data_IF_472931637695
#
_entry.id   IF_472931637695
#
_cell.length_a   1.000
_cell.length_b   1.000
_cell.length_c   1.000
_cell.angle_alpha   90.00
_cell.angle_beta   90.00
_cell.angle_gamma   90.00
#
_symmetry.space_group_name_H-M   'P 1'
#
loop_
_entity.id
_entity.type
_entity.pdbx_description
1 polymer ?
#
# COMPACT_ATOMS: atom_id res chain seq x y z
N UNK A 1 0.53 -9.08 -17.04
CA UNK A 1 0.16 -8.17 -15.97
C UNK A 1 0.55 -6.96 -16.28
N UNK A 2 -0.65 -6.09 -16.21
CA UNK A 2 -0.57 -4.38 -16.40
C UNK A 2 -0.02 -3.97 -15.14
N UNK A 3 1.21 -2.93 -15.20
CA UNK A 3 1.16 -2.31 -14.14
C UNK A 3 2.16 -3.10 -13.19
N UNK A 4 3.20 -2.31 -12.66
CA UNK A 4 4.52 -2.43 -11.79
C UNK A 4 4.41 -2.06 -10.37
N UNK A 5 3.26 -1.85 -10.39
CA UNK A 5 2.90 -1.07 -8.69
C UNK A 5 3.08 -2.55 -7.77
N UNK A 6 2.55 -2.02 -6.54
CA UNK A 6 3.33 -3.86 -5.37
C UNK A 6 1.83 -4.80 -5.66
N UNK A 7 0.82 -4.21 -6.00
CA UNK A 7 -0.10 -4.90 -6.53
C UNK A 7 0.23 -5.50 -7.78
N UNK A 8 0.24 -5.07 -8.92
CA UNK A 8 1.09 -6.04 -9.83
C UNK A 8 2.15 -6.45 -9.86
N UNK A 9 3.43 -6.35 -9.50
CA UNK A 9 4.80 -6.89 -9.24
C UNK A 9 4.09 -8.63 -7.87
N UNK A 10 3.65 -8.23 -7.33
CA UNK A 10 2.99 -9.20 -5.84
C UNK A 10 2.22 -10.14 -6.44
N UNK A 11 1.83 -10.02 -7.85
CA UNK A 11 0.54 -10.63 -8.47
C UNK A 11 1.58 -11.54 -9.08
N UNK A 12 2.00 -10.66 -9.89
CA UNK A 12 3.03 -11.57 -11.04
C UNK A 12 3.97 -12.59 -10.61
N UNK A 13 4.47 -12.17 -9.40
CA UNK A 13 5.32 -13.16 -8.48
C UNK A 13 4.43 -14.44 -8.00
N UNK A 14 3.32 -14.24 -6.86
CA UNK A 14 2.59 -15.62 -6.90
C UNK A 14 2.16 -16.01 -7.92
N UNK A 15 1.34 -15.79 -8.89
CA UNK A 15 1.78 -16.41 -10.30
C UNK A 15 2.58 -17.26 -10.79
N UNK A 16 3.40 -16.45 -10.85
CA UNK A 16 4.51 -17.62 -11.33
C UNK A 16 5.40 -18.43 -10.67
N UNK A 17 5.22 -18.15 -9.23
CA UNK A 17 5.56 -19.37 -8.00
C UNK A 17 4.39 -20.72 -7.71
N UNK A 18 3.42 -20.09 -8.60
CA UNK A 18 2.41 -21.43 -8.71
C UNK A 18 2.45 -22.00 -10.43
N UNK A 19 3.46 -21.52 -10.99
CA UNK A 19 3.74 -22.22 -12.38
C UNK A 19 3.16 -21.64 -13.26
N UNK A 20 2.58 -20.92 -13.50
CA UNK A 20 1.98 -19.70 -14.24
C UNK A 20 3.16 -19.13 -14.98
N UNK A 21 3.07 -18.72 -16.82
CA UNK A 21 3.84 -17.99 -17.63
C UNK A 21 3.95 -16.76 -17.19
N UNK A 22 4.35 -15.83 -16.59
CA UNK A 22 3.89 -14.26 -16.32
C UNK A 22 4.42 -13.13 -17.28
N UNK A 23 4.18 -12.27 -18.14
CA UNK A 23 5.11 -11.22 -18.73
C UNK A 23 4.27 -9.77 -17.66
N UNK A 24 5.36 -9.01 -17.15
CA UNK A 24 4.50 -7.34 -16.87
C UNK A 24 4.95 -6.61 -17.62
N UNK A 25 4.11 -5.33 -17.53
CA UNK A 25 3.87 -4.69 -18.47
C UNK A 25 4.10 -3.36 -17.86
N UNK A 26 4.72 -2.29 -17.68
CA UNK A 26 5.24 -0.74 -17.41
C UNK A 26 5.97 0.12 -17.76
N UNK A 27 6.04 0.96 -17.87
CA UNK A 27 6.95 2.14 -18.56
C UNK A 27 8.04 2.39 -17.44
N UNK A 28 7.56 2.17 -16.51
CA UNK A 28 8.56 2.34 -15.13
C UNK A 28 9.38 1.48 -15.01
N UNK A 29 9.40 0.17 -15.13
CA UNK A 29 10.14 -0.93 -14.76
C UNK A 29 11.73 -0.27 -15.05
N UNK A 30 12.01 0.25 -15.48
CA UNK A 30 13.43 0.64 -15.91
C UNK A 30 14.37 1.86 -15.32
N UNK A 31 12.98 2.71 -14.05
CA UNK A 31 13.58 3.78 -13.74
C UNK A 31 13.78 3.28 -11.93
N UNK A 32 14.50 3.89 -11.49
CA UNK A 32 15.16 3.86 -10.07
C UNK A 32 13.88 3.97 -9.15
N UNK A 33 13.86 2.98 -7.98
CA UNK A 33 12.94 2.85 -7.22
C UNK A 33 13.36 3.26 -5.78
N UNK A 34 13.42 4.72 -5.90
CA UNK A 34 14.00 5.57 -4.92
C UNK A 34 12.79 7.14 -5.11
N UNK A 35 12.81 7.79 -3.99
CA UNK A 35 12.34 9.17 -3.98
C UNK A 35 13.15 10.06 -4.17
N UNK A 36 14.74 10.31 -4.08
CA UNK A 36 15.48 11.07 -4.59
C UNK A 36 15.13 11.69 -5.97
N UNK A 37 15.24 12.36 -6.37
CA UNK A 37 14.88 13.30 -7.69
C UNK A 37 13.63 13.40 -8.43
N UNK A 38 12.76 12.26 -7.91
CA UNK A 38 11.22 12.26 -8.65
C UNK A 38 10.14 12.86 -7.63
N UNK A 39 10.27 13.60 -6.58
CA UNK A 39 9.01 13.77 -5.46
C UNK A 39 7.42 14.47 -5.90
N UNK A 40 7.83 14.42 -7.76
CA UNK A 40 6.11 14.97 -7.59
C UNK A 40 5.58 13.72 -8.66
N UNK A 41 6.22 12.86 -9.11
CA UNK A 41 5.79 11.75 -10.14
C UNK A 41 6.35 10.15 -9.70
N UNK A 42 6.05 10.23 -8.46
CA UNK A 42 6.21 8.58 -8.09
C UNK A 42 4.99 7.69 -8.17
N UNK A 43 5.04 6.45 -8.47
CA UNK A 43 3.74 5.57 -8.06
C UNK A 43 3.14 5.67 -6.85
N UNK A 44 1.95 5.04 -7.19
CA UNK A 44 0.89 4.91 -5.13
C UNK A 44 2.12 4.72 -4.32
N UNK A 45 2.80 2.92 -5.27
CA UNK A 45 3.56 2.22 -3.98
C UNK A 45 4.87 2.99 -3.52
N UNK A 46 5.56 3.80 -4.69
CA UNK A 46 6.93 4.46 -4.15
C UNK A 46 6.17 5.30 -3.59
N UNK A 47 5.43 6.21 -3.34
CA UNK A 47 4.89 7.19 -2.40
C UNK A 47 4.51 6.80 -0.95
N UNK A 48 4.27 5.72 -1.03
CA UNK A 48 3.27 5.38 0.06
C UNK A 48 4.46 4.87 1.17
N UNK A 49 3.85 5.12 2.48
CA UNK A 49 4.51 4.50 3.75
C UNK A 49 4.76 3.37 4.00
N UNK A 50 3.80 2.28 3.50
CA UNK A 50 4.17 1.03 3.47
C UNK A 50 3.38 0.64 5.06
N UNK A 51 2.37 1.35 5.25
CA UNK A 51 1.79 1.76 6.95
C UNK A 51 0.74 -0.05 6.39
N UNK A 52 0.60 -1.18 7.52
CA UNK A 52 0.03 -2.90 7.52
C UNK A 52 -1.13 -2.02 8.89
N UNK A 53 -2.30 -1.42 8.57
CA UNK A 53 -3.18 -1.24 9.02
C UNK A 53 -4.65 -2.47 9.00
N UNK A 54 -4.16 -3.24 9.04
CA UNK A 54 -5.28 -4.68 8.98
C UNK A 54 -6.46 -5.05 10.32
N UNK A 55 -5.48 -5.53 11.45
CA UNK A 55 -6.20 -5.63 12.56
C UNK A 55 -6.88 -4.34 13.14
N UNK A 56 -6.55 -3.41 13.51
CA UNK A 56 -7.14 -1.55 13.60
C UNK A 56 -8.23 -1.31 12.95
N UNK A 57 -8.35 -2.32 11.78
CA UNK A 57 -9.73 -2.03 10.95
C UNK A 57 -11.10 -2.05 11.48
N UNK A 58 -12.04 -0.87 11.63
CA UNK A 58 -13.37 -0.53 12.42
C UNK A 58 -14.07 -1.46 12.26
N UNK A 59 -14.11 -2.47 11.04
CA UNK A 59 -15.04 -3.32 10.63
C UNK A 59 -14.57 -4.41 10.72
N UNK A 60 -16.09 -5.47 11.32
CA UNK A 60 -15.38 -6.57 11.43
C UNK A 60 -15.70 -8.17 10.79
N UNK A 61 -16.69 -7.31 9.65
CA UNK A 61 -16.96 -8.34 8.29
C UNK A 61 -17.09 -7.57 6.89
N UNK A 62 -17.54 -8.48 6.08
CA UNK A 62 -17.53 -7.72 5.06
C UNK A 62 -16.21 -8.42 4.15
N UNK A 63 -16.18 -8.05 2.53
CA UNK A 63 -15.03 -8.20 1.51
C UNK A 63 -13.64 -7.69 2.03
N UNK A 64 -13.83 -6.26 2.52
CA UNK A 64 -12.69 -5.80 2.48
C UNK A 64 -12.09 -6.15 4.76
N UNK A 65 -12.48 -6.22 5.32
CA UNK A 65 -12.54 -6.54 6.84
C UNK A 65 -11.38 -8.85 6.16
N UNK A 66 -12.09 -9.30 5.38
CA UNK A 66 -11.90 -10.22 5.04
C UNK A 66 -10.33 -9.97 4.12
N UNK A 67 -10.63 -10.08 3.29
CA UNK A 67 -9.12 -9.36 2.25
C UNK A 67 -7.55 -8.63 3.56
N UNK A 68 -8.38 -7.83 4.21
CA UNK A 68 -7.01 -7.26 4.91
C UNK A 68 -6.54 -8.24 6.38
N UNK A 69 -7.75 -9.24 6.54
CA UNK A 69 -7.22 -10.36 7.39
C UNK A 69 -5.91 -11.49 7.11
N UNK A 70 -7.19 -11.52 5.41
CA UNK A 70 -6.39 -12.74 5.01
C UNK A 70 -4.43 -12.04 3.96
N UNK A 71 -4.85 -10.86 4.14
CA UNK A 71 -3.17 -9.90 3.69
C UNK A 71 -2.34 -9.97 4.78
N UNK A 72 -3.11 -9.69 5.88
CA UNK A 72 -1.99 -9.86 7.16
C UNK A 72 -1.08 -11.50 7.77
N UNK A 73 -2.40 -12.38 7.47
CA UNK A 73 -1.93 -13.71 7.81
C UNK A 73 -0.74 -13.56 6.50
N UNK A 74 -1.25 -13.58 5.06
CA UNK A 74 0.36 -14.03 4.25
C UNK A 74 1.51 -12.84 4.26
N UNK A 75 1.35 -11.95 5.11
CA UNK A 75 2.51 -11.18 5.15
C UNK A 75 3.84 -11.93 5.69
N UNK A 76 3.80 -12.42 6.68
CA UNK A 76 4.68 -12.94 7.36
C UNK A 76 5.81 -14.06 6.74
N UNK A 77 5.14 -14.69 5.79
CA UNK A 77 5.63 -16.04 4.66
C UNK A 77 6.18 -15.34 3.59
N UNK A 78 5.62 -13.89 3.17
CA UNK A 78 5.91 -13.08 2.11
C UNK A 78 7.32 -12.78 2.10
N UNK A 79 7.55 -12.12 3.68
CA UNK A 79 8.59 -11.41 3.67
C UNK A 79 10.34 -12.34 3.75
N UNK A 80 9.31 -13.78 4.44
CA UNK A 80 10.46 -14.56 4.55
C UNK A 80 11.23 -15.00 3.64
N UNK A 81 10.06 -15.60 2.21
CA UNK A 81 10.51 -15.67 0.97
C UNK A 81 11.20 -14.19 0.49
N UNK A 82 10.91 -13.28 0.41
CA UNK A 82 11.37 -12.06 -0.30
C UNK A 82 12.53 -11.73 0.21
N UNK A 83 13.03 -12.17 1.35
CA UNK A 83 14.52 -11.58 2.29
C UNK A 83 15.64 -12.39 1.38
N UNK A 84 15.39 -13.13 0.54
CA UNK A 84 16.12 -14.13 0.07
C UNK A 84 16.67 -13.27 -1.33
N UNK A 85 16.12 -12.33 -1.84
CA UNK A 85 16.18 -11.40 -2.71
C UNK A 85 16.50 -9.91 -2.63
N UNK A 86 16.02 -9.53 -0.83
CA UNK A 86 16.50 -8.40 -0.59
C UNK A 86 16.25 -8.48 0.94
N UNK A 87 17.74 -8.86 1.05
CA UNK A 87 18.24 -8.84 3.04
C UNK A 87 17.97 -7.89 3.53
N UNK A 88 17.76 -6.79 3.25
CA UNK A 88 16.91 -5.71 4.25
C UNK A 88 15.72 -5.42 4.21
N UNK A 89 14.59 -6.25 3.89
CA UNK A 89 13.30 -6.00 3.58
C UNK A 89 13.12 -7.17 4.84
N UNK A 90 12.41 -6.10 5.89
CA UNK A 90 11.39 -6.99 6.86
C UNK A 90 10.30 -6.57 7.39
N UNK A 91 9.30 -6.97 7.57
CA UNK A 91 7.94 -6.21 8.62
C UNK A 91 8.19 -6.27 9.37
N UNK A 92 8.13 -4.78 10.20
CA UNK A 92 8.42 -4.29 10.94
C UNK A 92 7.04 -4.30 12.08
N UNK A 93 6.76 -4.90 12.77
CA UNK A 93 5.51 -5.25 13.62
C UNK A 93 5.30 -4.15 15.10
N UNK A 94 4.04 -3.59 15.36
CA UNK A 94 3.63 -2.97 16.30
C UNK A 94 3.17 -1.65 15.97
N UNK A 95 1.91 -1.12 15.74
CA UNK A 95 1.56 -0.14 15.38
C UNK A 95 0.46 0.63 16.69
N UNK A 96 0.73 1.83 17.09
CA UNK A 96 0.09 2.36 18.45
C UNK A 96 -0.87 3.56 17.71
N UNK A 97 -1.99 3.49 17.57
CA UNK A 97 -2.88 4.36 17.32
C UNK A 97 -3.43 5.43 18.80
N UNK A 98 -3.30 6.26 18.44
CA UNK A 98 -3.59 7.57 20.14
C UNK A 98 -5.01 7.73 19.79
N UNK A 99 -5.75 7.40 21.36
CA UNK A 99 -6.67 7.89 21.31
C UNK A 99 -7.23 9.81 20.98
N UNK A 100 -7.92 10.26 20.47
CA UNK A 100 -8.12 11.75 20.15
C UNK A 100 -8.67 12.57 20.93
N UNK A 101 -9.68 10.91 21.73
CA UNK A 101 -10.69 11.44 22.97
C UNK A 101 -11.35 11.09 23.42
N UNK A 102 -12.62 11.21 24.34
CA UNK A 102 -12.45 9.85 25.09
C UNK A 102 -13.71 9.06 24.45
N UNK A 103 -14.29 9.44 23.11
CA UNK A 103 -15.37 8.50 22.60
C UNK A 103 -14.74 7.93 21.61
N UNK A 104 -13.38 8.43 21.21
CA UNK A 104 -12.31 7.40 20.37
C UNK A 104 -11.56 6.19 21.65
N UNK A 105 -11.07 6.65 22.46
CA UNK A 105 -10.72 5.66 23.71
C UNK A 105 -11.86 4.68 23.91
N UNK A 106 -13.19 4.71 23.80
CA UNK A 106 -13.99 3.90 24.41
C UNK A 106 -14.38 3.35 22.89
N UNK A 107 -13.90 3.60 21.64
CA UNK A 107 -14.43 2.93 20.64
C UNK A 107 -13.38 1.78 20.42
N UNK A 108 -12.01 2.27 20.97
CA UNK A 108 -10.86 1.68 20.78
C UNK A 108 -10.63 0.77 21.84
N UNK A 109 -11.41 0.24 22.36
CA UNK A 109 -11.56 -0.43 23.86
C UNK A 109 -12.39 -1.03 23.71
N UNK A 110 -13.46 -0.75 23.12
CA UNK A 110 -14.23 -1.66 22.69
C UNK A 110 -13.93 -3.20 21.26
N UNK A 111 -12.84 -2.24 20.39
CA UNK A 111 -12.07 -2.96 19.34
C UNK A 111 -11.07 -4.06 19.88
N UNK A 112 -9.63 -3.40 21.08
CA UNK A 112 -9.55 -4.25 22.05
C UNK A 112 -10.08 -5.31 22.43
N UNK A 113 -10.79 -5.30 22.88
CA UNK A 113 -12.01 -6.42 23.72
C UNK A 113 -12.33 -7.43 22.72
N UNK A 114 -12.85 -7.21 21.14
CA UNK A 114 -13.32 -7.76 20.26
C UNK A 114 -11.87 -8.53 19.65
N UNK A 115 -10.83 -8.01 19.95
CA UNK A 115 -9.82 -8.64 19.16
C UNK A 115 -8.27 -8.83 20.16
N UNK A 116 -8.45 -9.54 21.20
CA UNK A 116 -7.57 -9.93 21.88
C UNK A 116 -6.92 -10.65 20.73
N UNK A 117 -7.44 -11.55 20.97
CA UNK A 117 -6.49 -12.83 19.47
C UNK A 117 -5.56 -12.60 18.65
N UNK A 118 -6.14 -11.19 17.92
CA UNK A 118 -5.69 -10.26 16.84
C UNK A 118 -3.85 -9.87 17.50
N UNK A 119 -4.21 -9.59 19.09
CA UNK A 119 -2.59 -9.33 19.79
C UNK A 119 -3.04 -7.40 19.83
N UNK A 120 -4.52 -6.89 19.48
CA UNK A 120 -4.84 -5.66 19.83
C UNK A 120 -4.82 -5.80 21.71
N UNK A 121 -4.90 -4.48 21.96
CA UNK A 121 -4.45 -4.00 23.70
C UNK A 121 -4.85 -2.44 23.54
N UNK A 122 -5.42 -1.87 24.79
CA UNK A 122 -5.16 -0.78 25.00
C UNK A 122 -3.97 -0.22 25.79
N UNK A 123 -3.78 1.05 25.76
CA UNK A 123 -2.66 1.06 26.45
C UNK A 123 -3.19 2.72 27.25
N UNK A 124 -2.35 2.99 28.08
CA UNK A 124 -2.98 4.19 29.32
C UNK A 124 -2.01 5.11 29.21
N UNK A 125 -3.18 6.38 29.20
CA UNK A 125 -1.97 7.71 29.13
C UNK A 125 -0.24 7.74 30.19
N UNK A 126 -0.70 7.25 31.10
CA UNK A 126 0.78 6.85 32.25
C UNK A 126 1.40 6.06 31.39
N UNK A 127 1.55 4.74 30.80
CA UNK A 127 2.34 3.87 30.09
C UNK A 127 2.69 4.42 28.85
N UNK A 128 2.10 5.66 28.31
CA UNK A 128 2.76 6.19 26.95
C UNK A 128 3.30 7.51 27.11
N UNK A 129 3.01 7.78 28.44
CA UNK A 129 4.21 9.47 29.02
C UNK A 129 5.27 9.31 28.29
N UNK A 130 6.17 8.27 28.15
CA UNK A 130 7.76 8.44 27.68
C UNK A 130 7.71 8.66 26.75
N UNK A 131 6.93 7.94 25.40
CA UNK A 131 6.40 7.87 24.19
C UNK A 131 5.93 9.21 23.12
N UNK A 132 5.29 9.05 24.17
CA UNK A 132 4.21 10.11 23.45
C UNK A 132 3.05 11.18 24.20
N UNK A 133 3.63 12.11 25.20
CA UNK A 133 3.40 13.12 26.28
C UNK A 133 1.72 13.43 26.46
N UNK A 134 1.51 13.58 25.45
CA UNK A 134 0.27 14.39 24.42
C UNK A 134 -0.94 13.48 24.62
N UNK A 135 -0.87 12.03 24.96
CA UNK A 135 -1.69 10.97 24.49
C UNK A 135 -2.60 10.91 25.70
N UNK A 136 -3.31 11.54 26.22
CA UNK A 136 -4.41 12.15 27.19
C UNK A 136 -5.71 11.01 27.50
N UNK A 137 -5.59 9.97 26.39
CA UNK A 137 -7.04 9.36 26.58
C UNK A 137 -6.20 7.76 25.94
N UNK A 138 -4.89 8.02 26.34
CA UNK A 138 -3.88 6.72 26.14
C UNK A 138 -4.26 6.17 24.56
N UNK A 139 -4.28 4.98 23.76
CA UNK A 139 -4.03 4.30 22.71
C UNK A 139 -4.59 3.13 22.45
N UNK A 140 -5.03 2.69 21.14
CA UNK A 140 -4.59 1.17 20.52
C UNK A 140 -3.47 0.48 20.44
N UNK A 141 -2.63 -0.17 20.92
CA UNK A 141 -1.86 -0.85 20.30
C UNK A 141 -2.20 -2.49 19.54
N UNK A 142 -1.75 -2.70 18.28
CA UNK A 142 -1.64 -3.75 17.76
C UNK A 142 -0.25 -4.17 17.65
N UNK A 143 -0.34 -5.50 18.02
CA UNK A 143 1.04 -6.40 18.05
C UNK A 143 1.70 -6.31 16.70
N UNK A 144 0.47 -6.92 16.07
CA UNK A 144 0.53 -7.47 14.01
C UNK A 144 0.56 -6.86 13.39
N UNK A 145 0.08 -5.50 13.23
CA UNK A 145 -0.16 -4.41 12.59
C UNK A 145 1.22 -3.52 12.51
N UNK A 146 1.42 -2.96 11.35
CA UNK A 146 2.75 -2.47 11.85
C UNK A 146 3.21 -1.31 9.90
N UNK A 147 4.18 -1.94 9.72
CA UNK A 147 4.68 -1.61 8.16
C UNK A 147 5.76 -2.56 7.51
N UNK A 148 5.62 -2.18 6.16
CA UNK A 148 6.75 -2.71 5.10
C UNK A 148 7.06 -2.03 4.46
N UNK A 149 8.40 -1.40 4.13
CA UNK A 149 9.52 -0.32 3.24
C UNK A 149 8.88 -0.51 2.07
N UNK A 150 7.56 0.16 1.23
CA UNK A 150 7.75 -0.29 0.39
C UNK A 150 8.70 -0.37 -0.91
N UNK A 151 9.63 0.26 -1.10
CA UNK A 151 10.74 0.72 -2.07
C UNK A 151 11.14 -1.03 -1.98
N UNK A 152 11.73 -1.16 -0.85
CA UNK A 152 12.85 -2.53 -0.74
C UNK A 152 11.72 -3.81 -1.20
N UNK A 153 10.45 -3.39 -0.61
CA UNK A 153 9.35 -4.98 -1.19
C UNK A 153 9.44 -4.52 -2.99
N UNK A 154 8.99 -3.68 -3.79
CA UNK A 154 9.51 -3.40 -4.54
C UNK A 154 10.61 -3.93 -5.77
N UNK A 155 11.51 -3.44 -5.12
CA UNK A 155 13.21 -4.09 -5.06
C UNK A 155 12.93 -5.77 -5.33
N UNK A 156 12.74 -6.28 -3.95
CA UNK A 156 12.18 -8.05 -3.32
C UNK A 156 11.58 -8.70 -5.22
N UNK A 157 10.24 -8.15 -4.86
CA UNK A 157 9.83 -8.26 -6.16
C UNK A 157 10.13 -8.44 -7.17
N UNK A 158 10.76 -7.08 -7.55
CA UNK A 158 11.25 -7.36 -9.16
C UNK A 158 12.54 -8.43 -9.11
N UNK A 159 13.14 -8.30 -8.36
CA UNK A 159 14.37 -9.53 -8.45
C UNK A 159 13.89 -10.83 -8.30
N UNK A 160 12.56 -10.83 -7.80
CA UNK A 160 12.50 -12.62 -7.59
C UNK A 160 11.69 -13.17 -8.78
N UNK A 161 11.38 -11.82 -9.55
CA UNK A 161 10.91 -12.02 -10.94
C UNK A 161 11.66 -12.25 -12.15
N UNK A 162 12.93 -11.38 -12.04
CA UNK A 162 13.61 -11.92 -12.75
C UNK A 162 14.32 -13.50 -12.84
N UNK A 163 14.48 -13.67 -11.46
CA UNK A 163 15.22 -15.12 -10.51
C UNK A 163 14.58 -15.67 -11.79
N UNK A 164 13.17 -16.15 -11.42
CA UNK A 164 12.01 -16.83 -12.11
C UNK A 164 11.51 -16.53 -13.54
N UNK A 165 12.69 -15.98 -14.05
CA UNK A 165 12.89 -15.54 -15.39
C UNK A 165 11.58 -15.09 -16.19
N UNK A 166 10.66 -14.31 -15.05
CA UNK A 166 9.56 -13.09 -15.87
C UNK A 166 10.13 -12.50 -16.40
N UNK A 167 8.81 -12.33 -17.42
CA UNK A 167 10.14 -10.99 -18.26
C UNK A 167 8.93 -9.77 -18.08
N UNK A 168 9.86 -8.76 -17.73
CA UNK A 168 9.62 -7.30 -17.43
C UNK A 168 9.84 -6.79 -18.37
N UNK A 169 8.65 -5.93 -19.04
CA UNK A 169 8.85 -5.18 -20.19
C UNK A 169 8.50 -3.44 -19.98
N UNK A 170 9.90 -2.62 -19.93
CA UNK A 170 9.34 -1.33 -19.75
C UNK A 170 8.66 -0.69 -20.82
N UNK A 171 7.55 -1.15 -20.90
CA UNK A 171 7.07 -0.43 -21.99
C UNK A 171 5.35 -0.07 -21.61
N UNK A 172 4.86 0.56 -22.01
CA UNK A 172 3.26 1.38 -21.98
C UNK A 172 2.29 0.63 -22.60
N UNK A 173 1.41 -0.21 -22.46
CA UNK A 173 -0.08 -0.61 -22.75
C UNK A 173 -0.74 0.22 -23.30
N UNK A 174 -1.14 0.77 -24.24
CA UNK A 174 -1.58 1.13 -24.90
C UNK A 174 -3.23 0.82 -25.86
N UNK A 175 -3.92 -0.44 -25.64
CA UNK A 175 -4.86 -1.13 -25.99
C UNK A 175 -4.93 -2.09 -25.58
N UNK A 176 -6.30 -2.76 -25.81
CA UNK A 176 -6.66 -4.31 -25.27
C UNK A 176 -7.70 -4.46 -26.03
N UNK A 177 -7.47 -5.95 -27.23
CA UNK A 177 -8.21 -6.44 -28.27
C UNK A 177 -8.46 -7.99 -27.63
N UNK A 178 -10.15 -8.58 -27.91
CA UNK A 178 -10.51 -9.35 -27.03
C UNK A 178 -10.86 -10.63 -28.69
N UNK A 179 -10.00 -11.30 -29.18
CA UNK A 179 -10.35 -12.19 -30.42
C UNK A 179 -10.47 -13.56 -29.97
N UNK A 180 -11.21 -14.38 -30.46
CA UNK A 180 -11.45 -15.53 -29.74
C UNK A 180 -11.51 -15.60 -28.38
N UNK A 181 -10.69 -16.55 -27.83
CA UNK A 181 -10.27 -16.43 -26.47
C UNK A 181 -9.49 -16.38 -25.67
N UNK A 182 -8.69 -15.11 -26.67
CA UNK A 182 -7.56 -15.00 -26.63
C UNK A 182 -7.24 -13.28 -26.18
N UNK A 183 -6.76 -12.70 -25.51
CA UNK A 183 -6.51 -11.07 -25.32
C UNK A 183 -5.39 -10.86 -25.98
N UNK A 184 -5.26 -9.86 -26.77
CA UNK A 184 -4.08 -8.95 -27.82
C UNK A 184 -3.71 -7.91 -26.51
N UNK A 185 -2.39 -7.81 -26.44
CA UNK A 185 -2.32 -6.94 -25.97
C UNK A 185 -0.88 -5.78 -26.52
N UNK A 186 -1.43 -4.91 -27.35
CA UNK A 186 -0.75 -3.84 -27.92
C UNK A 186 0.19 -2.68 -27.30
N UNK A 187 1.19 -2.48 -27.58
CA UNK A 187 2.49 -1.86 -26.39
C UNK A 187 2.57 -0.53 -27.36
N UNK A 188 2.98 0.64 -27.04
CA UNK A 188 3.72 2.05 -27.18
C UNK A 188 4.55 2.10 -28.78
N UNK A 189 5.45 0.77 -28.07
CA UNK A 189 6.29 0.54 -28.82
C UNK A 189 6.19 -0.18 -30.16
N UNK A 190 5.19 -0.09 -30.35
CA UNK A 190 4.13 -0.99 -31.90
C UNK A 190 4.24 -2.44 -31.81
N UNK A 191 4.78 -3.33 -30.94
CA UNK A 191 4.46 -4.53 -30.48
C UNK A 191 3.32 -5.16 -30.34
N UNK A 192 3.06 -6.56 -30.31
CA UNK A 192 1.58 -7.03 -29.82
C UNK A 192 2.42 -7.92 -29.28
N UNK A 193 1.11 -9.01 -28.28
CA UNK A 193 1.85 -10.26 -27.25
C UNK A 193 0.36 -11.01 -27.28
N UNK A 194 -0.08 -11.77 -26.81
CA UNK A 194 -1.28 -12.82 -27.30
C UNK A 194 -1.19 -13.05 -25.50
N UNK A 195 -1.98 -13.63 -24.86
CA UNK A 195 -2.32 -13.77 -23.77
C UNK A 195 -3.70 -14.64 -23.36
N UNK A 196 -3.81 -15.52 -22.85
CA UNK A 196 -4.66 -16.37 -21.75
C UNK A 196 -5.70 -15.04 -21.41
N UNK A 197 -4.68 -14.34 -20.46
CA UNK A 197 -5.47 -13.76 -18.98
C UNK A 197 -4.84 -12.06 -19.52
N UNK A 198 -5.52 -11.33 -18.65
CA UNK A 198 -5.02 -9.93 -19.14
C UNK A 198 -5.47 -9.60 -17.06
N UNK A 199 -4.78 -9.25 -16.49
CA UNK A 199 -4.96 -8.66 -15.24
C UNK A 199 -4.79 -7.03 -14.97
N UNK A 200 -5.27 -6.44 -14.81
CA UNK A 200 -5.25 -5.03 -14.80
C UNK A 200 -4.68 -4.13 -13.05
N UNK A 201 -3.62 -3.68 -13.16
CA UNK A 201 -3.09 -3.12 -12.13
C UNK A 201 -2.97 -1.64 -12.19
N UNK A 202 -3.47 -0.69 -13.26
CA UNK A 202 -2.98 0.32 -13.74
C UNK A 202 -3.58 1.38 -12.62
N UNK A 203 -3.87 1.22 -11.70
CA UNK A 203 -4.73 2.45 -10.56
C UNK A 203 -5.42 3.70 -11.52
N UNK A 204 -4.69 4.86 -11.31
CA UNK A 204 -6.18 5.83 -12.28
C UNK A 204 -5.62 5.77 -13.66
N UNK A 205 -4.85 5.22 -13.71
CA UNK A 205 -4.89 4.48 -15.62
C UNK A 205 -5.71 3.53 -16.32
N UNK A 206 -6.29 2.82 -15.57
CA UNK A 206 -7.28 1.46 -15.42
C UNK A 206 -8.01 2.04 -16.68
N UNK A 207 -8.96 3.30 -16.74
CA UNK A 207 -9.52 3.79 -18.01
C UNK A 207 -9.41 4.05 -18.98
N UNK A 208 -7.98 4.38 -19.41
CA UNK A 208 -7.66 4.39 -20.54
C UNK A 208 -7.63 3.07 -21.66
N UNK A 209 -7.68 1.97 -20.65
CA UNK A 209 -7.50 0.99 -21.51
C UNK A 209 -8.98 -0.25 -21.20
N UNK A 210 -9.92 0.16 -20.36
CA UNK A 210 -11.36 -0.11 -20.12
C UNK A 210 -11.87 0.55 -20.58
N UNK A 211 -12.22 1.64 -21.10
CA UNK A 211 -13.28 2.63 -21.78
C UNK A 211 -13.47 2.53 -23.14
N UNK A 212 -12.38 1.96 -23.71
CA UNK A 212 -12.43 1.25 -25.22
C UNK A 212 -12.86 0.07 -25.28
N UNK A 213 -13.07 -1.06 -24.37
CA UNK A 213 -13.76 -2.49 -24.41
C UNK A 213 -15.47 -1.73 -23.28
N UNK A 214 -15.79 -0.48 -23.25
CA UNK A 214 -17.08 -0.39 -22.81
C UNK A 214 -17.27 -0.80 -21.22
N UNK A 215 -15.88 -1.01 -20.74
CA UNK A 215 -15.53 -1.58 -19.01
C UNK A 215 -15.23 -0.52 -18.52
N UNK A 216 -15.61 0.84 -18.51
CA UNK A 216 -14.70 1.69 -17.48
C UNK A 216 -14.72 1.58 -16.13
N UNK A 217 -14.25 2.06 -15.22
CA UNK A 217 -14.31 1.89 -14.10
C UNK A 217 -13.78 2.94 -13.44
N UNK A 218 -14.49 4.12 -13.12
CA UNK A 218 -13.95 5.38 -12.93
C UNK A 218 -12.98 5.89 -11.79
N UNK A 219 -11.83 6.31 -11.73
CA UNK A 219 -11.31 6.55 -10.35
C UNK A 219 -11.08 8.22 -10.19
N UNK A 220 -10.91 8.39 -9.24
CA UNK A 220 -10.72 10.51 -8.75
C UNK A 220 -9.31 10.10 -8.11
N UNK A 221 -8.30 10.36 -8.34
CA UNK A 221 -7.04 10.79 -7.87
C UNK A 221 -7.36 11.32 -6.46
N UNK A 222 -6.66 10.65 -5.09
CA UNK A 222 -6.15 11.44 -4.27
C UNK A 222 -4.64 11.73 -3.79
N UNK A 223 -4.26 12.97 -3.29
CA UNK A 223 -3.13 13.09 -3.16
C UNK A 223 -2.92 12.56 -1.61
N UNK A 224 -1.21 12.90 -1.58
CA UNK A 224 -0.78 12.44 -0.66
C UNK A 224 0.67 12.85 -0.14
N UNK A 225 0.58 13.93 0.70
CA UNK A 225 1.74 14.44 1.29
C UNK A 225 3.00 13.61 2.31
N UNK A 226 4.12 13.51 2.19
CA UNK A 226 4.71 12.95 3.18
C UNK A 226 6.04 13.37 3.01
N UNK A 227 6.44 13.45 4.11
CA UNK A 227 7.85 14.17 5.07
C UNK A 227 8.72 13.05 5.35
N UNK A 228 10.32 13.26 4.84
CA UNK A 228 11.57 12.85 5.96
C UNK A 228 11.83 13.93 6.94
N UNK A 229 11.67 13.49 8.04
CA UNK A 229 12.24 14.65 9.29
C UNK A 229 13.62 14.01 10.07
N UNK A 230 14.52 15.16 10.06
CA UNK A 230 15.48 15.19 10.99
C UNK A 230 14.82 15.98 12.17
N UNK A 231 15.58 15.15 13.26
CA UNK A 231 14.88 15.94 14.87
C UNK A 231 16.55 16.21 15.63
N UNK A 232 16.43 17.91 15.82
CA UNK A 232 16.99 18.64 16.19
C UNK A 232 17.06 18.24 17.85
N UNK A 233 15.89 18.28 18.49
CA UNK A 233 15.95 17.85 19.97
C UNK A 233 14.89 16.31 20.05
N UNK A 234 14.27 16.46 20.80
CA UNK A 234 13.69 15.01 21.56
C UNK A 234 14.11 13.67 21.69
N UNK A 235 13.65 12.55 21.27
CA UNK A 235 14.02 11.24 21.02
C UNK A 235 15.36 11.12 20.11
N UNK A 236 16.46 10.82 20.59
CA UNK A 236 17.74 10.51 19.85
C UNK A 236 17.34 8.75 19.38
N UNK A 237 16.78 8.21 20.30
CA UNK A 237 16.76 6.87 20.22
C UNK A 237 15.06 6.18 19.91
N UNK A 238 15.06 5.29 19.20
CA UNK A 238 13.53 4.84 19.55
C UNK A 238 13.24 3.55 19.71
N UNK A 239 13.96 3.45 20.83
CA UNK A 239 13.64 2.47 22.14
C UNK A 239 11.99 2.74 22.64
N UNK A 240 11.68 1.48 23.04
CA UNK A 240 10.04 1.56 23.47
C UNK A 240 9.02 2.11 22.13
N UNK A 241 9.56 2.48 21.22
CA UNK A 241 8.75 3.21 20.09
C UNK A 241 7.72 2.36 19.08
N UNK A 242 6.55 2.51 18.51
CA UNK A 242 6.39 1.32 17.88
C UNK A 242 6.76 1.31 16.52
N UNK A 243 6.75 0.45 15.41
CA UNK A 243 7.29 0.97 14.43
C UNK A 243 6.22 1.92 13.36
N UNK A 244 5.16 2.01 14.08
CA UNK A 244 3.71 3.02 13.51
C UNK A 244 3.36 3.66 14.79
N UNK A 245 3.65 4.85 14.82
CA UNK A 245 2.63 5.95 15.62
C UNK A 245 1.59 6.66 15.11
N UNK A 246 0.16 6.41 15.07
CA UNK A 246 -0.63 7.44 14.74
C UNK A 246 -1.52 8.15 15.67
N UNK A 247 -1.24 9.52 15.14
CA UNK A 247 -2.06 10.59 16.33
C UNK A 247 -2.76 11.96 14.59
N UNK A 248 -3.53 12.03 15.05
CA UNK A 248 -4.54 12.83 14.29
C UNK A 248 -4.66 12.65 12.84
N UNK A 249 -4.71 11.11 12.73
CA UNK A 249 -5.03 10.75 11.63
C UNK A 249 -3.60 10.60 10.48
N UNK A 250 -1.89 11.08 11.30
CA UNK A 250 -0.85 10.87 10.37
C UNK A 250 -0.43 10.06 11.10
N UNK A 251 0.70 9.49 10.35
CA UNK A 251 1.67 8.45 10.36
C UNK A 251 3.16 9.07 10.56
N UNK A 252 3.36 8.38 12.06
CA UNK A 252 5.05 9.02 12.55
C UNK A 252 5.51 7.70 12.57
N UNK A 253 6.84 7.16 11.72
CA UNK A 253 7.91 6.24 11.64
C UNK A 253 9.06 6.66 11.63
N UNK A 254 9.70 5.83 12.86
CA UNK A 254 10.89 5.71 12.96
C UNK A 254 11.70 5.23 11.80
N UNK A 255 13.03 6.00 11.37
CA UNK A 255 13.52 5.13 10.39
C UNK A 255 14.96 4.66 10.77
N UNK A 256 15.97 5.69 11.33
CA UNK A 256 16.95 5.91 12.08
C UNK A 256 17.21 6.77 13.37
N UNK A 257 18.29 6.70 14.37
CA UNK A 257 18.41 7.44 14.98
C UNK A 257 18.00 9.17 14.71
N UNK A 258 17.51 9.91 15.44
CA UNK A 258 16.60 11.08 14.95
C UNK A 258 15.78 11.39 13.64
N UNK A 259 15.95 10.59 13.06
CA UNK A 259 14.62 10.39 12.07
C UNK A 259 13.57 9.89 11.85
N UNK A 260 12.74 10.30 11.14
CA UNK A 260 11.03 9.81 11.28
C UNK A 260 10.61 10.38 9.87
N UNK A 261 9.54 9.38 9.21
CA UNK A 261 8.73 9.76 8.08
C UNK A 261 7.31 10.42 8.93
N UNK A 262 7.23 11.34 8.25
CA UNK A 262 5.58 11.81 8.92
C UNK A 262 4.70 11.76 7.34
N UNK A 263 3.32 10.93 7.79
CA UNK A 263 2.41 10.91 6.34
C UNK A 263 1.47 10.66 6.46
N UNK A 264 0.66 10.54 5.90
CA UNK A 264 0.11 11.12 4.80
C UNK A 264 -1.02 12.38 4.70
N UNK A 265 -0.91 13.30 4.28
CA UNK A 265 -2.44 14.26 3.69
C UNK A 265 -3.35 13.73 2.94
N UNK A 266 -4.09 13.90 2.82
CA UNK A 266 -5.56 13.44 2.18
C UNK A 266 -6.21 14.20 1.31
N UNK A 267 -5.76 14.64 0.16
CA UNK A 267 -6.07 16.00 -0.94
C UNK A 267 -6.77 15.42 -1.41
N UNK A 268 -8.08 15.85 -1.88
CA UNK A 268 -8.82 15.55 -3.03
C UNK A 268 -8.36 16.68 -3.95
N UNK A 269 -8.31 15.42 -5.38
CA UNK A 269 -7.59 15.83 -6.77
C UNK A 269 -6.01 15.22 -6.75
N UNK A 270 -5.32 16.03 -8.02
CA UNK A 270 -4.18 15.21 -8.26
C UNK A 270 -2.85 16.54 -7.54
N UNK A 271 -3.42 18.00 -6.99
CA UNK A 271 -2.40 19.39 -6.93
C UNK A 271 -2.32 19.17 -5.04
N UNK A 272 -1.14 19.23 -4.91
CA UNK A 272 -0.61 19.64 -3.50
C UNK A 272 -0.73 21.32 -2.95
N UNK A 273 -1.47 20.94 -1.84
CA UNK A 273 -1.48 21.93 -0.96
C UNK A 273 -0.77 22.41 0.38
N UNK A 274 -0.63 23.68 0.26
CA UNK A 274 0.12 24.00 1.78
C UNK A 274 -0.72 23.62 3.20
N UNK A 275 -1.90 23.95 2.56
CA UNK A 275 -2.47 24.08 4.50
C UNK A 275 -2.45 22.66 4.60
N UNK A 276 -2.62 21.55 4.01
CA UNK A 276 -2.86 20.17 4.66
C UNK A 276 -1.41 19.73 4.96
N UNK A 277 -0.16 20.02 3.86
CA UNK A 277 1.12 20.17 4.45
C UNK A 277 1.65 20.60 6.17
N UNK A 278 1.17 21.70 5.96
CA UNK A 278 1.31 22.72 7.76
C UNK A 278 -0.03 21.85 8.98
N UNK A 279 -0.92 21.95 8.75
CA UNK A 279 -1.63 20.82 9.42
C UNK A 279 -0.90 19.36 9.90
N UNK A 280 -0.61 18.42 8.37
CA UNK A 280 0.23 17.29 8.92
C UNK A 280 1.59 17.46 9.98
N UNK A 281 2.20 18.35 9.79
CA UNK A 281 3.74 19.22 10.19
C UNK A 281 3.45 19.47 12.37
N UNK A 282 2.48 19.99 12.18
CA UNK A 282 1.66 20.53 13.26
C UNK A 282 1.01 19.64 13.87
N UNK A 283 0.79 18.05 13.18
CA UNK A 283 -0.53 17.46 14.12
C UNK A 283 -2.05 18.49 14.20
N UNK A 284 -2.61 18.99 13.38
CA UNK A 284 -3.73 19.86 13.87
C UNK A 284 -3.20 20.74 15.37
N UNK A 285 -2.05 21.11 15.58
CA UNK A 285 -1.90 22.23 16.17
C UNK A 285 -1.32 21.18 17.51
N UNK A 286 -1.37 19.55 17.77
CA UNK A 286 -1.14 19.10 19.29
C UNK A 286 0.27 18.27 18.85
N UNK A 287 0.91 18.99 17.83
CA UNK A 287 2.69 18.18 17.77
C UNK A 287 3.71 18.89 18.83
N UNK A 288 4.44 17.91 19.33
CA UNK A 288 5.49 18.13 20.78
C UNK A 288 6.05 19.13 19.59
N UNK A 289 7.05 19.81 20.82
CA UNK A 289 7.85 20.99 20.29
C UNK A 289 9.05 20.03 19.67
N UNK A 290 9.53 18.80 20.03
CA UNK A 290 10.55 19.02 19.31
C UNK A 290 10.36 17.88 17.44
N UNK A 291 9.23 17.89 17.44
CA UNK A 291 8.12 17.64 15.89
C UNK A 291 7.99 18.93 14.96
N UNK A 292 7.57 19.66 15.96
CA UNK A 292 7.60 21.27 15.32
C UNK A 292 8.77 22.15 15.14
N UNK A 293 10.09 21.48 15.39
CA UNK A 293 11.57 21.94 15.35
C UNK A 293 12.34 21.07 14.46
N UNK A 294 11.46 20.01 14.12
CA UNK A 294 12.11 19.15 13.33
C UNK A 294 12.69 19.94 11.95
N UNK A 295 13.82 19.40 11.17
CA UNK A 295 14.55 19.92 10.17
C UNK A 295 13.47 18.68 9.20
N UNK A 296 13.12 19.29 7.99
CA UNK A 296 12.34 18.53 6.59
C UNK A 296 13.89 18.07 5.50
N UNK A 297 14.36 16.90 5.69
CA UNK A 297 15.26 16.54 4.93
C UNK A 297 14.56 15.64 3.47
N UNK A 298 13.33 15.80 3.29
CA UNK A 298 12.86 15.18 2.20
C UNK A 298 11.36 15.72 2.52
N UNK A 299 10.33 15.40 0.93
CA UNK A 299 9.52 15.98 0.83
C UNK A 299 9.22 15.03 -0.79
N UNK A 300 7.77 14.54 -0.57
CA UNK A 300 7.27 13.76 -1.74
C UNK A 300 5.67 13.42 -1.88
N UNK A 301 5.00 13.53 -3.05
CA UNK A 301 4.00 13.13 -2.84
C UNK A 301 3.71 12.18 -3.65
N UNK A 302 2.46 11.84 -4.12
CA UNK A 302 1.91 10.24 -5.00
C UNK A 302 0.31 10.38 -4.76
N UNK A 303 -0.26 9.73 -5.97
CA UNK A 303 -1.36 9.81 -5.86
C UNK A 303 -2.36 8.71 -5.64
N UNK A 304 -3.33 8.39 -5.15
CA UNK A 304 -3.93 7.39 -4.52
C UNK A 304 -5.58 7.12 -5.38
N UNK A 305 -5.55 6.28 -6.41
CA UNK A 305 -6.55 5.36 -6.87
C UNK A 305 -7.86 5.31 -6.20
N UNK A 306 -8.74 6.04 -6.44
CA UNK A 306 -10.09 5.95 -5.45
C UNK A 306 -11.14 5.61 -6.15
N UNK A 307 -11.65 4.47 -5.83
CA UNK A 307 -13.05 4.33 -6.74
C UNK A 307 -14.18 5.01 -6.92
N UNK A 308 -15.06 5.83 -7.91
CA UNK A 308 -16.31 6.31 -7.59
C UNK A 308 -17.37 5.52 -7.71
N UNK A 309 -18.11 5.71 -6.98
CA UNK A 309 -19.28 5.32 -6.00
C UNK A 309 -19.23 3.92 -5.82
N UNK A 310 -18.16 3.20 -5.80
CA UNK A 310 -17.58 1.76 -5.70
C UNK A 310 -16.65 1.57 -3.92
N UNK A 311 -17.25 0.78 -3.28
CA UNK A 311 -15.94 0.35 -2.30
C UNK A 311 -14.80 -0.12 -3.13
N UNK A 312 -13.48 0.30 -2.50
CA UNK A 312 -11.99 0.02 -2.49
C UNK A 312 -11.82 -1.73 -1.93
N UNK A 313 -10.91 -2.32 -2.09
CA UNK A 313 -10.58 -1.96 -3.92
C UNK A 313 -11.44 -2.88 -4.82
N UNK A 314 -11.61 -2.79 -6.41
CA UNK A 314 -11.95 -2.98 -7.48
C UNK A 314 -11.02 -4.16 -7.77
N UNK A 315 -11.68 -5.23 -7.46
CA UNK A 315 -11.29 -6.83 -7.77
C UNK A 315 -12.74 -7.68 -8.40
N UNK A 316 -12.71 -7.79 -9.79
CA UNK A 316 -13.49 -7.58 -10.75
C UNK A 316 -13.15 -8.64 -11.84
N UNK A 317 -13.40 -9.68 -12.62
CA UNK A 317 -13.67 -10.00 -13.90
C UNK A 317 -14.77 -9.01 -14.21
N UNK A 318 -13.95 -8.84 -15.39
CA UNK A 318 -14.40 -7.49 -16.60
C UNK A 318 -15.31 -8.43 -17.19
N UNK A 319 -14.64 -9.28 -17.97
CA UNK A 319 -14.66 -10.20 -19.14
C UNK A 319 -13.78 -11.39 -18.97
N UNK A 320 -14.45 -12.18 -19.97
CA UNK A 320 -13.41 -13.82 -19.54
C UNK A 320 -12.12 -13.48 -19.94
N UNK A 321 -11.53 -14.14 -18.95
CA UNK A 321 -10.20 -13.60 -18.99
C UNK A 321 -9.25 -12.30 -18.71
N UNK A 322 -9.65 -11.27 -18.45
CA UNK A 322 -9.81 -10.07 -18.18
C UNK A 322 -10.15 -9.36 -16.53
N UNK A 323 -9.34 -9.24 -16.06
CA UNK A 323 -9.39 -9.18 -14.44
C UNK A 323 -8.81 -8.27 -14.19
N UNK A 324 -9.58 -6.86 -13.65
CA UNK A 324 -9.55 -5.64 -12.80
C UNK A 324 -9.21 -6.09 -11.49
N UNK A 325 -7.55 -5.61 -10.87
CA UNK A 325 -6.80 -5.36 -9.38
C UNK A 325 -6.73 -4.27 -9.16
N UNK A 326 -7.42 -3.37 -8.63
CA UNK A 326 -7.42 -1.75 -8.89
C UNK A 326 -7.88 -1.22 -8.21
N UNK A 327 -7.52 0.09 -8.14
CA UNK A 327 -8.49 1.07 -6.58
C UNK A 327 -8.37 0.98 -5.22
N UNK A 328 -7.19 0.58 -5.11
CA UNK A 328 -6.71 -0.41 -3.42
C UNK A 328 -6.71 1.04 -2.26
N UNK A 329 -6.65 2.12 -3.35
CA UNK A 329 -6.99 3.56 -2.48
C UNK A 329 -5.54 3.54 -1.57
N UNK A 330 -6.02 3.48 -0.07
CA UNK A 330 -5.19 3.64 0.72
C UNK A 330 -4.49 2.52 1.16
N UNK A 331 -4.76 1.52 0.79
CA UNK A 331 -4.55 0.34 1.42
C UNK A 331 -3.57 -0.86 0.50
N UNK A 332 -2.57 -0.41 -0.92
CA UNK A 332 -2.49 -1.00 -1.59
C UNK A 332 -1.17 -1.70 -1.47
N UNK A 333 -0.54 -1.25 -0.71
CA UNK A 333 0.89 -2.53 -0.12
C UNK A 333 -0.04 -3.52 0.88
N UNK A 334 -0.70 -3.15 1.97
CA UNK A 334 -0.97 -4.14 2.79
C UNK A 334 -1.79 -4.89 2.20
N UNK A 335 -3.11 -5.04 0.90
CA UNK A 335 -3.22 -5.74 0.14
C UNK A 335 -2.88 -6.49 -0.42
N UNK A 336 -2.00 -6.08 -0.42
CA UNK A 336 -0.38 -7.11 -2.51
C UNK A 336 -1.46 -8.54 -2.11
N UNK A 337 -0.79 -8.88 -0.58
CA UNK A 337 -0.96 -10.44 -0.77
C UNK A 337 -2.33 -11.19 -0.93
N UNK A 338 -3.36 -10.67 -0.33
CA UNK A 338 -4.54 -11.15 -0.13
C UNK A 338 -4.96 -10.96 -1.70
N UNK A 339 -4.90 -9.51 -2.70
CA UNK A 339 -5.22 -9.20 -3.91
C UNK A 339 -4.57 -10.58 -4.80
N UNK A 340 -3.23 -10.72 -4.51
CA UNK A 340 -2.54 -11.83 -5.27
C UNK A 340 -3.02 -13.26 -5.24
N UNK A 341 -3.87 -13.39 -3.56
CA UNK A 341 -4.48 -14.80 -3.86
C UNK A 341 -5.66 -15.28 -4.47
N UNK A 342 -6.40 -13.76 -4.41
CA UNK A 342 -7.65 -13.77 -4.95
C UNK A 342 -7.56 -13.79 -6.41
N UNK A 343 -6.78 -13.14 -7.10
CA UNK A 343 -6.07 -13.18 -8.63
C UNK A 343 -5.85 -14.89 -9.59
N UNK A 344 -5.03 -15.42 -8.00
CA UNK A 344 -5.16 -16.51 -8.24
C UNK A 344 -6.15 -17.86 -8.54
N UNK A 345 -7.14 -17.50 -7.75
CA UNK A 345 -8.40 -18.13 -7.26
C UNK A 345 -9.36 -18.19 -8.78
N UNK A 346 -9.06 -16.63 -9.05
CA UNK A 346 -10.33 -16.54 -10.50
C UNK A 346 -9.35 -16.69 -11.47
N UNK A 347 -8.16 -17.04 -11.93
CA UNK A 347 -7.80 -17.67 -12.62
C UNK A 347 -7.86 -19.47 -13.03
N UNK A 348 -7.81 -19.90 -12.02
CA UNK A 348 -7.78 -21.25 -11.62
C UNK A 348 -9.28 -21.49 -12.35
N UNK A 349 -10.03 -20.75 -11.30
CA UNK A 349 -11.59 -21.28 -11.44
C UNK A 349 -12.25 -20.75 -13.15
N UNK A 350 -11.38 -19.99 -13.53
CA UNK A 350 -11.69 -20.02 -15.33
C UNK A 350 -11.10 -20.95 -15.82
N UNK A 351 -9.83 -21.65 -15.69
CA UNK A 351 -9.43 -22.42 -16.19
C UNK A 351 -10.04 -24.09 -16.24
N UNK A 352 -10.54 -24.34 -14.88
CA UNK A 352 -11.57 -25.70 -14.83
C UNK A 352 -13.00 -25.29 -15.56
N UNK A 353 -13.39 -24.36 -15.81
CA UNK A 353 -14.43 -24.20 -16.54
C UNK A 353 -14.64 -23.61 -18.11
N UNK A 354 -12.99 -24.28 -18.23
CA UNK A 354 -12.85 -24.03 -19.79
C UNK A 354 -11.94 -25.58 -20.47
N UNK A 355 -11.64 -26.43 -19.23
CA UNK A 355 -11.67 -27.93 -19.26
C UNK A 355 -12.71 -28.90 -19.51
#
# INVERSE_FOLDING_TARGET
>A
MIGAGAIGLGTAWHLAQQGHEVSVYDPRLNQSVDREGSANDLSGTSASLGVLMGHVFRRSSGRGWRLRRRSMELWPQWIETLQAHQPDLRLHPGLLQIAEDEQAAKRMEALAAQRVDLGLQMVTSADLAAVWPTARHGGLHSRHDGRVDPLLLQLALRQALVEQSVELNATAVIRLERNDNHWYVHRADGESSVHNFVVLCTALRSDVLLEPLGQARPMTPVLGQALSLELTTGPTTWNNWPSVLVDQGFNLIPTAPGRLLLGATVEPGDRASEDPLSLMRNLNEQAPEWLRSATVVGHWSGLRARPVDRPAPLLEELEPGLILASGHYRNGVLLTPGTAEWVAAELEQRSLEQA
#
